data_IF_304360401304
#
_entry.id   IF_304360401304
#
_cell.length_a   1.000
_cell.length_b   1.000
_cell.length_c   1.000
_cell.angle_alpha   90.00
_cell.angle_beta   90.00
_cell.angle_gamma   90.00
#
_symmetry.space_group_name_H-M   'P 1'
#
loop_
_entity.id
_entity.type
_entity.pdbx_description
1 polymer ?
#
# COMPACT_ATOMS: atom_id res chain seq x y z
N UNK A 1 11.91 5.10 -18.64
CA UNK A 1 10.96 4.22 -19.28
C UNK A 1 11.18 3.67 -17.35
N UNK A 2 9.76 4.33 -16.65
CA UNK A 2 10.28 4.13 -15.13
C UNK A 2 9.83 2.87 -14.64
N UNK A 3 11.57 2.43 -13.76
CA UNK A 3 11.79 0.84 -13.62
C UNK A 3 11.33 0.32 -12.27
N UNK A 4 11.38 0.69 -11.43
CA UNK A 4 12.05 0.43 -9.89
C UNK A 4 10.89 0.01 -9.83
N UNK A 5 9.71 0.61 -8.68
CA UNK A 5 8.72 0.35 -8.30
C UNK A 5 8.00 -1.08 -8.03
N UNK A 6 8.03 -1.26 -9.67
CA UNK A 6 6.98 -2.60 -10.48
C UNK A 6 7.89 -3.83 -9.76
N UNK A 7 9.16 -3.73 -9.58
CA UNK A 7 10.26 -4.61 -9.64
C UNK A 7 10.50 -5.68 -7.94
N UNK A 8 9.87 -4.31 -7.54
CA UNK A 8 10.10 -5.21 -5.56
C UNK A 8 8.88 -5.86 -5.00
N UNK A 9 9.07 -6.97 -4.71
CA UNK A 9 7.97 -7.70 -3.92
C UNK A 9 8.41 -7.68 -2.71
N UNK A 10 7.13 -6.80 -1.84
CA UNK A 10 6.78 -6.32 -0.58
C UNK A 10 6.41 -7.39 0.09
N UNK A 11 6.62 -7.62 1.59
CA UNK A 11 6.53 -8.06 2.35
C UNK A 11 5.71 -7.53 3.72
N UNK A 12 4.68 -7.82 4.16
CA UNK A 12 4.38 -7.52 5.11
C UNK A 12 3.49 -8.22 6.01
N UNK A 13 2.65 -8.00 6.70
CA UNK A 13 1.93 -8.76 8.11
C UNK A 13 0.79 -7.76 8.32
N UNK A 14 -0.24 -8.27 8.60
CA UNK A 14 -1.67 -7.95 8.72
C UNK A 14 -2.61 -8.39 9.59
N UNK A 15 -3.44 -7.54 10.06
CA UNK A 15 -4.59 -8.28 10.68
C UNK A 15 -5.87 -7.85 10.33
N UNK A 16 -7.37 -8.14 10.30
CA UNK A 16 -8.31 -8.27 10.45
C UNK A 16 -9.29 -9.10 10.40
N UNK A 17 -10.44 -8.07 9.68
CA UNK A 17 -12.11 -8.45 10.55
C UNK A 17 -12.66 -8.88 8.83
N UNK A 18 -12.99 -9.82 9.30
CA UNK A 18 -14.08 -10.23 7.87
C UNK A 18 -15.39 -10.79 8.41
N UNK A 19 -16.28 -10.59 7.72
CA UNK A 19 -17.66 -11.61 7.40
C UNK A 19 -18.41 -12.16 6.42
N UNK A 20 -18.52 -13.06 6.57
CA UNK A 20 -18.50 -14.39 5.28
C UNK A 20 -20.05 -15.00 5.13
N UNK A 21 -20.21 -15.05 4.34
CA UNK A 21 -21.62 -16.30 3.96
C UNK A 21 -21.18 -17.30 3.05
N UNK A 22 -21.55 -18.50 3.15
CA UNK A 22 -21.88 -19.61 2.56
C UNK A 22 -22.61 -19.39 1.16
N UNK A 23 -22.71 -19.50 -0.34
CA UNK A 23 -23.41 -19.63 -1.05
C UNK A 23 -23.68 -20.73 -1.67
N UNK A 24 -22.21 -21.36 -1.88
CA UNK A 24 -23.20 -23.20 -1.88
C UNK A 24 -22.01 -23.61 -0.82
N UNK A 25 -22.33 -25.01 -1.00
CA UNK A 25 -21.36 -25.99 -0.10
C UNK A 25 -20.07 -25.93 -0.32
N UNK A 26 -19.32 -25.51 0.70
CA UNK A 26 -18.04 -25.35 1.09
C UNK A 26 -17.40 -23.94 0.01
N UNK A 27 -18.38 -23.24 -0.48
CA UNK A 27 -17.78 -21.96 -1.35
C UNK A 27 -18.28 -20.65 -0.36
N UNK A 28 -17.69 -19.52 -0.35
CA UNK A 28 -18.15 -18.66 0.85
C UNK A 28 -17.79 -17.15 0.17
N UNK A 29 -18.91 -16.25 -0.14
CA UNK A 29 -18.21 -15.14 0.00
C UNK A 29 -17.87 -13.69 1.15
N UNK A 30 -17.00 -13.52 1.37
CA UNK A 30 -16.50 -12.68 1.72
C UNK A 30 -15.79 -11.41 1.57
N UNK A 31 -16.46 -10.45 2.47
CA UNK A 31 -15.32 -9.41 2.67
C UNK A 31 -15.19 -8.87 3.86
N UNK A 32 -14.53 -7.70 4.39
CA UNK A 32 -13.74 -7.51 4.93
C UNK A 32 -12.55 -6.06 5.06
N UNK A 33 -12.25 -6.01 6.25
CA UNK A 33 -10.96 -4.61 6.80
C UNK A 33 -10.20 -5.32 7.20
N UNK A 34 -9.05 -5.01 6.71
CA UNK A 34 -7.37 -5.18 6.55
C UNK A 34 -7.17 -4.02 7.06
N UNK A 35 -5.40 -4.31 7.72
CA UNK A 35 -4.74 -3.27 8.57
C UNK A 35 -3.27 -3.75 8.27
N UNK A 36 -2.54 -3.46 7.56
CA UNK A 36 -1.29 -4.10 7.33
C UNK A 36 0.08 -3.09 7.06
N UNK A 37 1.12 -4.06 7.83
CA UNK A 37 2.21 -3.01 7.52
C UNK A 37 3.40 -3.69 6.62
N UNK A 38 3.96 -3.15 5.81
CA UNK A 38 5.04 -3.37 4.75
C UNK A 38 6.44 -3.34 5.35
N UNK A 39 7.57 -3.99 5.49
CA UNK A 39 8.69 -3.71 6.52
C UNK A 39 9.61 -4.15 5.06
N UNK A 40 10.42 -2.97 4.46
CA UNK A 40 11.28 -3.78 3.34
C UNK A 40 12.87 -3.24 3.63
N UNK A 41 12.45 -2.42 5.16
CA UNK A 41 13.92 -1.49 4.76
C UNK A 41 14.69 -1.22 3.39
N UNK A 42 13.70 -0.57 2.51
CA UNK A 42 14.66 -0.58 1.26
C UNK A 42 13.47 1.60 0.71
N UNK A 43 14.58 1.64 0.55
CA UNK A 43 14.27 3.19 0.19
C UNK A 43 14.51 3.72 -1.41
N UNK A 44 13.51 4.02 -2.46
CA UNK A 44 14.01 4.66 -3.45
C UNK A 44 14.42 6.38 -3.39
N UNK A 45 15.86 6.64 -3.86
CA UNK A 45 16.74 7.81 -3.21
C UNK A 45 16.58 8.55 -5.13
N UNK A 46 16.57 10.16 -5.07
CA UNK A 46 17.14 10.51 -6.30
C UNK A 46 18.48 10.45 -7.09
N UNK A 47 19.45 9.26 -6.28
CA UNK A 47 20.39 9.09 -6.83
C UNK A 47 20.05 8.11 -7.73
N UNK A 48 19.51 6.95 -7.60
CA UNK A 48 18.72 5.77 -7.85
C UNK A 48 17.75 6.21 -9.35
N UNK A 49 17.49 7.04 -10.49
CA UNK A 49 17.07 7.58 -11.52
C UNK A 49 15.31 6.46 -11.01
N UNK A 50 14.81 7.39 -10.36
CA UNK A 50 13.71 6.78 -10.05
C UNK A 50 12.30 7.38 -10.75
N UNK A 51 11.39 6.96 -10.61
CA UNK A 51 10.06 7.82 -11.49
C UNK A 51 9.67 8.72 -10.85
N UNK A 52 10.38 9.10 -9.36
CA UNK A 52 9.76 9.71 -8.52
C UNK A 52 10.74 11.42 -8.61
N UNK A 53 11.84 11.36 -9.13
CA UNK A 53 13.00 12.37 -9.43
C UNK A 53 12.26 13.65 -10.24
N UNK A 54 12.78 14.50 -9.73
CA UNK A 54 12.53 16.14 -10.18
C UNK A 54 12.33 17.09 -8.89
N UNK A 55 11.23 18.30 -9.96
CA UNK A 55 10.58 19.00 -9.21
C UNK A 55 9.53 18.85 -8.70
N UNK A 56 9.12 19.09 -8.05
CA UNK A 56 7.07 19.41 -7.59
C UNK A 56 6.64 20.74 -7.25
N UNK A 57 5.87 21.64 -7.38
CA UNK A 57 5.32 22.58 -7.35
C UNK A 57 4.37 22.77 -6.32
N UNK A 58 4.72 23.65 -5.20
CA UNK A 58 3.24 23.98 -4.72
C UNK A 58 3.18 25.80 -4.84
N UNK A 59 2.32 26.31 -5.65
CA UNK A 59 2.11 27.63 -6.30
C UNK A 59 3.86 27.63 -7.39
N UNK A 60 4.65 28.50 -6.67
CA UNK A 60 5.96 28.93 -7.19
C UNK A 60 7.50 28.37 -6.66
N UNK A 61 6.54 27.72 -4.94
CA UNK A 61 7.84 27.07 -4.46
C UNK A 61 8.18 25.60 -4.84
N UNK A 62 9.27 25.47 -5.36
CA UNK A 62 9.64 23.82 -5.58
C UNK A 62 10.32 23.45 -4.58
N UNK A 63 10.00 22.01 -4.76
CA UNK A 63 10.04 21.10 -3.95
C UNK A 63 11.09 19.59 -4.73
N UNK A 64 12.48 19.44 -4.16
CA UNK A 64 12.87 18.59 -4.94
C UNK A 64 13.03 17.46 -4.34
N UNK A 65 12.62 16.16 -5.11
CA UNK A 65 12.89 15.12 -3.80
C UNK A 65 13.77 14.37 -4.47
N UNK A 66 14.11 13.89 -2.95
CA UNK A 66 15.39 13.16 -2.32
C UNK A 66 15.17 11.57 -1.78
N UNK A 67 14.14 11.30 -1.20
CA UNK A 67 14.24 10.23 -1.05
C UNK A 67 12.37 9.64 -0.80
N UNK A 68 11.83 8.38 -1.06
CA UNK A 68 10.87 7.32 -0.56
C UNK A 68 10.91 6.44 -0.01
N UNK A 69 10.51 5.85 1.17
CA UNK A 69 10.42 4.70 2.21
C UNK A 69 9.68 3.82 1.83
N UNK A 70 10.06 2.61 1.16
CA UNK A 70 8.92 1.43 0.42
C UNK A 70 8.08 1.15 1.94
N UNK A 71 8.72 0.97 3.11
CA UNK A 71 7.95 0.88 4.54
C UNK A 71 6.70 1.70 4.59
N UNK A 72 5.72 0.80 4.49
CA UNK A 72 4.09 1.55 4.47
C UNK A 72 3.15 0.92 5.25
N UNK A 73 2.11 1.68 5.32
CA UNK A 73 0.95 1.35 6.07
C UNK A 73 0.05 1.23 5.24
N UNK A 74 -1.02 -0.06 4.85
CA UNK A 74 -2.08 -0.13 3.88
C UNK A 74 -3.50 -0.60 5.13
N UNK A 75 -4.51 0.29 4.38
CA UNK A 75 -5.64 -0.25 5.18
C UNK A 75 -6.54 -0.40 3.40
N UNK A 76 -7.07 -1.67 3.73
CA UNK A 76 -7.68 -2.76 2.83
C UNK A 76 -9.10 -3.27 2.67
N UNK A 77 -10.17 -3.02 1.81
CA UNK A 77 -11.25 -3.71 1.73
C UNK A 77 -11.34 -4.88 1.12
N UNK A 78 -11.23 -5.86 1.13
CA UNK A 78 -11.45 -6.88 0.33
C UNK A 78 -12.67 -7.44 0.07
N UNK A 79 -12.71 -8.24 -1.12
CA UNK A 79 -14.51 -9.02 -1.75
C UNK A 79 -13.78 -10.26 -2.22
N UNK A 80 -13.71 -11.40 -1.07
CA UNK A 80 -13.31 -12.49 -1.21
C UNK A 80 -14.16 -13.96 -1.98
N UNK A 81 -14.04 -14.46 -2.66
CA UNK A 81 -14.55 -15.92 -2.48
C UNK A 81 -13.17 -16.92 -2.30
N UNK A 82 -13.52 -18.00 -0.86
CA UNK A 82 -13.09 -18.74 -0.56
C UNK A 82 -13.77 -20.10 -0.67
N UNK A 83 -12.89 -21.36 -0.44
CA UNK A 83 -13.75 -22.37 -0.29
C UNK A 83 -12.82 -23.06 0.19
N UNK A 84 -14.00 -23.29 1.38
CA UNK A 84 -13.60 -24.24 2.80
C UNK A 84 -13.12 -25.59 2.54
N UNK A 85 -12.16 -25.85 2.36
CA UNK A 85 -11.49 -27.60 2.52
C UNK A 85 -11.12 -27.91 3.78
N UNK A 86 -11.65 -28.76 5.06
CA UNK A 86 -11.56 -29.06 5.93
C UNK A 86 -10.59 -27.81 7.15
N UNK A 87 -9.51 -27.54 7.74
CA UNK A 87 -9.00 -26.49 8.52
C UNK A 87 -8.19 -25.64 6.83
N UNK A 88 -8.31 -25.99 5.36
CA UNK A 88 -7.76 -24.75 5.09
C UNK A 88 -8.85 -24.31 4.33
N UNK A 89 -8.47 -22.91 3.61
CA UNK A 89 -9.61 -22.16 2.92
C UNK A 89 -8.52 -21.47 2.28
N UNK A 90 -8.54 -21.89 0.67
CA UNK A 90 -7.89 -21.10 -0.58
C UNK A 90 -8.88 -19.87 -0.76
N UNK A 91 -8.77 -18.84 -1.22
CA UNK A 91 -9.19 -17.85 -1.58
C UNK A 91 -8.84 -16.86 -2.99
N UNK A 92 -9.59 -16.20 -3.25
CA UNK A 92 -9.07 -15.33 -4.13
C UNK A 92 -10.17 -14.20 -4.30
N UNK A 93 -9.83 -13.20 -4.91
CA UNK A 93 -10.76 -11.81 -5.13
C UNK A 93 -10.05 -10.70 -5.41
N UNK A 94 -10.85 -9.72 -5.05
CA UNK A 94 -10.29 -7.86 -5.07
C UNK A 94 -10.48 -7.66 -4.36
N UNK A 95 -9.59 -6.52 -4.18
CA UNK A 95 -9.95 -5.24 -3.25
C UNK A 95 -9.54 -3.91 -3.48
N UNK A 96 -9.99 -3.30 -2.76
CA UNK A 96 -9.20 -1.86 -2.81
C UNK A 96 -8.26 -1.36 -1.36
N UNK A 97 -7.42 -0.78 -1.72
CA UNK A 97 -6.86 -0.19 -0.85
C UNK A 97 -6.06 1.20 -0.38
N UNK A 98 -5.62 1.58 0.64
CA UNK A 98 -4.89 2.88 0.64
C UNK A 98 -3.96 2.35 1.24
N UNK A 99 -2.71 2.67 0.62
CA UNK A 99 -1.02 2.53 1.22
C UNK A 99 -0.55 4.28 1.53
N UNK A 100 -0.25 4.24 2.58
CA UNK A 100 0.41 5.40 3.24
C UNK A 100 2.21 5.53 3.49
N UNK A 101 3.07 5.81 2.44
CA UNK A 101 4.54 6.00 2.58
C UNK A 101 4.83 7.06 2.93
N UNK A 102 6.33 7.18 3.53
CA UNK A 102 6.66 8.53 3.90
C UNK A 102 7.79 9.03 2.64
N UNK A 103 7.74 10.22 2.58
CA UNK A 103 8.92 10.53 1.25
C UNK A 103 9.73 12.14 2.01
N UNK A 104 10.74 12.60 1.14
CA UNK A 104 11.34 13.23 1.62
C UNK A 104 11.71 14.26 0.65
N UNK A 105 11.43 15.44 0.63
CA UNK A 105 11.49 16.45 -0.71
C UNK A 105 12.57 17.33 0.17
N UNK A 106 13.62 18.15 -0.53
CA UNK A 106 14.58 19.25 -0.30
C UNK A 106 13.48 20.60 -1.10
N UNK A 107 13.71 21.78 0.22
CA UNK A 107 13.04 22.54 -0.21
C UNK A 107 13.77 23.90 0.07
N UNK A 108 13.39 25.23 -0.08
CA UNK A 108 13.96 26.48 0.27
C UNK A 108 13.89 26.76 1.52
N UNK A 109 14.11 27.67 2.47
CA UNK A 109 13.83 27.84 4.07
C UNK A 109 13.65 29.22 3.68
N UNK A 110 13.58 29.73 2.32
CA UNK A 110 13.09 31.48 2.10
C UNK A 110 14.52 32.05 2.20
N UNK A 111 15.66 31.80 2.49
CA UNK A 111 17.05 32.70 2.83
C UNK A 111 17.61 33.25 1.15
N UNK A 112 18.15 33.77 1.01
CA UNK A 112 18.57 34.71 -0.52
C UNK A 112 19.82 34.27 -0.75
N UNK A 113 20.92 33.93 -1.19
CA UNK A 113 20.13 33.41 -2.87
C UNK A 113 19.28 31.97 -2.14
N UNK A 114 18.27 31.43 -2.90
CA UNK A 114 17.87 30.43 -2.99
C UNK A 114 18.21 29.39 -2.76
N UNK A 115 18.89 28.50 -1.84
CA UNK A 115 19.00 27.31 -1.62
C UNK A 115 18.16 26.09 -1.36
N UNK A 116 18.78 24.74 -1.64
CA UNK A 116 17.80 23.84 -0.97
C UNK A 116 18.15 23.14 0.26
N UNK A 117 18.35 23.72 1.31
CA UNK A 117 18.64 24.27 2.51
C UNK A 117 18.08 23.23 3.71
N UNK A 118 16.38 22.82 3.43
CA UNK A 118 15.65 22.20 4.11
C UNK A 118 15.11 21.04 3.54
N UNK A 119 15.07 20.17 4.58
CA UNK A 119 14.56 18.70 4.18
C UNK A 119 13.27 18.63 5.18
N UNK A 120 12.10 18.48 4.11
CA UNK A 120 10.83 18.43 4.66
C UNK A 120 10.40 16.84 4.59
N UNK A 121 9.63 16.28 5.23
CA UNK A 121 9.15 15.08 5.18
C UNK A 121 7.55 15.09 5.05
N UNK A 122 7.13 14.06 3.90
CA UNK A 122 5.75 14.36 3.14
C UNK A 122 5.09 13.21 3.20
N UNK A 123 3.79 12.98 3.33
CA UNK A 123 3.25 12.01 3.28
C UNK A 123 3.09 11.24 1.58
N UNK A 124 3.19 10.00 1.64
CA UNK A 124 2.57 9.50 0.34
C UNK A 124 1.50 9.17 0.46
N UNK A 125 0.35 9.40 -0.28
CA UNK A 125 -1.18 8.73 -0.16
C UNK A 125 -1.56 8.19 -1.44
N UNK A 126 -1.69 6.46 -1.68
CA UNK A 126 -1.73 6.10 -3.10
C UNK A 126 -2.86 5.33 -2.71
N UNK A 127 -4.38 5.15 -3.64
CA UNK A 127 -5.24 4.54 -3.63
C UNK A 127 -5.27 3.53 -4.51
N UNK A 128 -5.28 2.44 -4.11
CA UNK A 128 -5.21 1.29 -4.88
C UNK A 128 -6.13 0.14 -4.72
N UNK A 129 -6.55 -0.59 -6.57
CA UNK A 129 -6.74 -1.33 -7.03
C UNK A 129 -6.27 -2.84 -7.76
N UNK A 130 -7.13 -3.78 -7.09
CA UNK A 130 -6.20 -5.06 -7.23
C UNK A 130 -6.74 -6.14 -7.23
N UNK A 131 -6.01 -7.64 -7.13
CA UNK A 131 -6.55 -8.57 -7.10
C UNK A 131 -5.68 -9.23 -6.08
N UNK A 132 -6.74 -10.27 -5.28
CA UNK A 132 -5.70 -10.86 -4.69
C UNK A 132 -5.73 -12.45 -4.36
N UNK A 133 -5.12 -13.31 -3.77
CA UNK A 133 -5.09 -14.94 -3.86
C UNK A 133 -4.50 -15.26 -2.50
N UNK A 134 -4.82 -16.28 -2.11
CA UNK A 134 -4.32 -17.11 -1.24
C UNK A 134 -4.31 -18.39 -0.38
N UNK A 135 -4.12 -18.48 0.80
CA UNK A 135 -4.44 -19.69 1.67
C UNK A 135 -4.43 -19.41 3.29
N UNK A 136 -5.44 -20.17 4.12
CA UNK A 136 -5.82 -19.48 5.45
C UNK A 136 -5.64 -20.71 5.67
N UNK A 137 -5.09 -21.06 7.71
CA UNK A 137 -5.70 -21.86 7.76
C UNK A 137 -6.91 -21.51 9.05
N UNK A 138 -7.88 -22.41 9.35
CA UNK A 138 -8.74 -22.63 10.94
C UNK A 138 -8.03 -22.57 11.35
N UNK A 139 -7.89 -21.73 12.59
CA UNK A 139 -7.20 -21.98 13.70
C UNK A 139 -8.61 -22.25 14.82
N UNK A 140 -9.56 -21.58 14.75
CA UNK A 140 -10.61 -21.64 15.12
C UNK A 140 -11.75 -21.44 14.65
N UNK A 141 -13.27 -21.36 15.09
CA UNK A 141 -14.37 -20.95 14.20
C UNK A 141 -14.40 -19.54 13.66
N UNK A 142 -14.17 -18.75 14.71
CA UNK A 142 -13.77 -17.25 14.74
C UNK A 142 -12.49 -16.87 14.23
N UNK A 143 -11.55 -17.50 14.20
CA UNK A 143 -10.43 -17.12 14.11
C UNK A 143 -9.04 -17.98 12.85
N UNK A 144 -8.48 -17.40 12.18
CA UNK A 144 -7.65 -17.79 11.23
C UNK A 144 -5.69 -17.02 10.78
N UNK A 145 -5.35 -17.81 9.75
CA UNK A 145 -4.01 -17.16 10.39
C UNK A 145 -4.12 -17.57 8.48
N UNK A 146 -3.05 -16.97 7.57
CA UNK A 146 -2.96 -17.16 6.21
C UNK A 146 -1.90 -16.08 5.28
N UNK A 147 -1.72 -16.13 4.16
CA UNK A 147 -0.80 -16.12 3.60
C UNK A 147 -1.78 -15.43 2.30
N UNK A 148 -0.83 -14.44 2.01
CA UNK A 148 -1.92 -13.79 0.72
C UNK A 148 -1.12 -12.80 -0.35
N UNK A 149 -0.92 -13.64 -1.55
CA UNK A 149 -0.32 -12.61 -2.70
C UNK A 149 -1.14 -11.82 -3.18
N UNK A 150 -0.66 -10.21 -3.83
CA UNK A 150 -2.07 -9.03 -4.01
C UNK A 150 -0.89 -8.59 -5.01
N UNK A 151 -1.71 -8.25 -6.85
CA UNK A 151 -1.06 -7.44 -7.25
C UNK A 151 -1.80 -6.35 -6.95
N UNK A 152 -1.42 -5.05 -6.50
CA UNK A 152 -2.29 -3.86 -6.98
C UNK A 152 -1.97 -2.84 -8.31
N UNK A 153 -2.88 -1.90 -8.56
CA UNK A 153 -2.48 -1.03 -9.60
C UNK A 153 -2.91 0.46 -8.86
N UNK A 154 -2.64 1.76 -9.01
CA UNK A 154 -2.78 2.81 -8.78
C UNK A 154 -2.70 3.39 -9.72
N UNK A 155 -3.56 4.83 -10.32
CA UNK A 155 -3.68 5.23 -11.27
C UNK A 155 -3.10 7.18 -11.02
N UNK A 156 -2.86 7.22 -9.70
CA UNK A 156 -2.74 8.22 -9.50
C UNK A 156 -2.07 8.58 -7.54
N UNK A 157 -1.61 9.58 -7.58
CA UNK A 157 0.06 9.61 -5.96
C UNK A 157 -0.94 10.81 -5.49
N UNK A 158 -0.91 10.87 -4.09
CA UNK A 158 -1.11 11.87 -3.52
C UNK A 158 -0.29 12.40 -1.92
N UNK A 159 0.97 13.73 -2.62
CA UNK A 159 1.88 14.02 -1.75
C UNK A 159 0.66 15.34 -0.74
N UNK A 160 1.14 14.48 0.45
CA UNK A 160 0.56 15.30 2.15
C UNK A 160 0.93 15.92 2.62
N UNK A 161 0.82 16.91 2.92
CA UNK A 161 1.52 17.61 4.22
C UNK A 161 1.20 17.11 5.87
N UNK A 162 1.96 17.32 6.42
CA UNK A 162 1.89 17.35 8.23
C UNK A 162 0.53 17.59 8.17
N UNK A 163 -0.21 18.02 7.72
CA UNK A 163 -1.67 18.40 8.39
C UNK A 163 -2.62 17.56 7.32
N UNK A 164 -2.27 16.87 6.27
CA UNK A 164 -3.25 15.88 5.53
C UNK A 164 -3.68 16.61 4.53
N UNK A 165 -3.61 17.89 4.48
CA UNK A 165 -3.27 18.72 3.47
C UNK A 165 -2.90 18.32 1.77
N UNK A 166 -3.30 18.45 1.07
CA UNK A 166 -2.67 18.39 -0.42
C UNK A 166 -1.90 19.16 -0.85
N UNK A 167 -0.05 18.49 -1.17
CA UNK A 167 0.84 19.48 -1.61
C UNK A 167 0.65 19.27 -2.65
N UNK A 168 0.99 18.29 -3.38
CA UNK A 168 0.57 17.71 -5.24
C UNK A 168 0.09 16.43 -5.75
N UNK A 169 -0.31 16.54 -6.46
CA UNK A 169 -1.26 14.96 -6.96
C UNK A 169 -0.44 14.97 -8.25
N UNK A 170 0.88 14.36 -8.76
CA UNK A 170 1.15 13.55 -9.88
C UNK A 170 0.65 12.68 -10.60
N UNK A 171 0.05 12.97 -12.05
CA UNK A 171 -0.40 11.74 -12.96
C UNK A 171 1.12 10.36 -13.09
N UNK A 172 0.93 9.69 -11.70
CA UNK A 172 1.87 8.41 -11.74
C UNK A 172 0.74 7.46 -11.44
N UNK A 173 1.48 6.19 -12.41
CA UNK A 173 1.11 4.92 -12.15
C UNK A 173 2.14 4.38 -11.12
N UNK A 174 1.41 3.44 -10.03
CA UNK A 174 1.99 2.78 -9.28
C UNK A 174 1.42 1.51 -9.47
N UNK A 175 2.27 0.79 -9.74
CA UNK A 175 2.01 -1.24 -9.36
C UNK A 175 2.80 -2.20 -8.40
N UNK A 176 2.60 -2.59 -8.06
CA UNK A 176 3.16 -3.87 -6.93
C UNK A 176 2.71 -4.89 -6.81
N UNK A 177 3.90 -5.89 -6.33
CA UNK A 177 3.41 -7.34 -5.81
C UNK A 177 3.73 -7.11 -4.20
N UNK A 178 2.64 -8.04 -4.02
CA UNK A 178 2.67 -8.04 -2.87
C UNK A 178 2.55 -9.60 -1.74
N UNK A 179 3.04 -9.86 -0.70
CA UNK A 179 2.77 -10.93 -0.14
C UNK A 179 2.69 -9.99 1.46
N UNK A 180 1.40 -11.18 1.97
CA UNK A 180 1.03 -10.20 3.01
C UNK A 180 0.50 -11.74 4.15
N UNK A 181 1.00 -11.67 5.06
CA UNK A 181 0.94 -12.75 6.27
C UNK A 181 -0.09 -11.97 6.89
N UNK A 182 -1.62 -12.58 7.34
CA UNK A 182 -2.23 -12.10 8.49
C UNK A 182 -2.98 -12.77 8.82
N UNK A 183 -3.38 -12.23 10.00
CA UNK A 183 -4.44 -12.81 10.92
C UNK A 183 -5.83 -12.00 10.77
N UNK A 184 -6.42 -13.42 10.73
CA UNK A 184 -8.17 -12.65 10.37
C UNK A 184 -8.92 -13.66 11.49
N UNK A 185 -9.79 -11.88 11.94
CA UNK A 185 -10.88 -12.60 13.10
C UNK A 185 -12.31 -12.63 12.31
N UNK A 186 -13.36 -13.72 12.15
CA UNK A 186 -14.26 -13.87 11.27
C UNK A 186 -15.36 -13.99 12.45
N UNK A 187 -16.25 -12.68 11.68
CA UNK A 187 -17.74 -12.10 12.19
C UNK A 187 -18.97 -13.65 11.31
N UNK A 188 -19.25 -13.98 12.50
CA UNK A 188 -20.26 -15.53 12.04
C UNK A 188 -21.46 -14.94 12.03
#
# INVERSE_FOLDING_TARGET
>A
MFRDFNKEMLKGFGIGLSVQRQIINGLFVEIGFQWSQFATGKELNAKNDTQFNGYYFQGNDPYLFQKLSLEHTQIRVPLLLAYGWQKWSPFLGIAYSNSLYNASFAHSSGIQPVQFDETRSVKMSVANFGYCLGLRFKCTDAFSVGMQYSYIKSPGVHFLDENGSQLFAPAMNVEENQWTFSCLLHII
#
